data_IF_946795113067
#
_entry.id   IF_946795113067
#
_cell.length_a   1.000
_cell.length_b   1.000
_cell.length_c   1.000
_cell.angle_alpha   90.00
_cell.angle_beta   90.00
_cell.angle_gamma   90.00
#
_symmetry.space_group_name_H-M   'P 1'
#
loop_
_entity.id
_entity.type
_entity.pdbx_description
1 polymer ?
#
# COMPACT_ATOMS: atom_id res chain seq x y z
N UNK A 1 9.45 -13.26 14.18
CA UNK A 1 11.11 -13.28 13.28
C UNK A 1 10.77 -14.59 12.97
N UNK A 2 10.40 -15.43 11.64
CA UNK A 2 10.66 -16.63 11.37
C UNK A 2 12.16 -16.47 11.34
N UNK A 3 11.83 -18.66 11.30
CA UNK A 3 13.46 -18.92 11.73
C UNK A 3 14.14 -19.31 9.94
N UNK A 4 13.90 -18.52 8.99
CA UNK A 4 14.21 -18.66 7.64
C UNK A 4 14.70 -17.72 7.53
N UNK A 5 14.80 -16.33 7.66
CA UNK A 5 14.98 -15.43 7.03
C UNK A 5 16.95 -15.63 7.10
N UNK A 6 17.09 -15.39 5.82
CA UNK A 6 18.40 -15.13 5.18
C UNK A 6 18.89 -13.72 6.05
N UNK A 7 20.09 -14.22 6.74
CA UNK A 7 20.61 -12.69 7.70
C UNK A 7 20.89 -11.98 6.73
N UNK A 8 20.39 -10.65 6.43
CA UNK A 8 20.74 -9.44 6.17
C UNK A 8 22.31 -9.25 6.52
N UNK A 9 23.14 -8.85 5.49
CA UNK A 9 24.35 -8.34 5.24
C UNK A 9 25.09 -7.78 4.61
N UNK A 10 24.35 -7.36 3.40
CA UNK A 10 24.52 -6.24 2.59
C UNK A 10 23.10 -4.86 2.23
N UNK A 11 23.43 -4.31 1.38
CA UNK A 11 22.74 -2.93 1.06
C UNK A 11 21.25 -3.82 0.05
N UNK A 12 22.21 -5.05 -0.68
CA UNK A 12 21.31 -5.77 -1.93
C UNK A 12 20.74 -6.32 -1.08
N UNK A 13 20.66 -7.43 0.19
CA UNK A 13 19.95 -8.20 0.72
C UNK A 13 18.69 -7.42 0.99
N UNK A 14 18.97 -6.19 1.97
CA UNK A 14 18.45 -5.06 2.70
C UNK A 14 16.85 -5.21 1.40
N UNK A 15 17.80 -4.24 0.45
CA UNK A 15 16.79 -3.50 -0.80
C UNK A 15 15.78 -4.83 -1.42
N UNK A 16 16.17 -6.47 -0.93
CA UNK A 16 15.49 -7.70 -1.74
C UNK A 16 14.50 -8.16 -0.42
N UNK A 17 15.06 -7.68 0.53
CA UNK A 17 14.21 -7.75 1.59
C UNK A 17 12.69 -7.19 1.59
N UNK A 18 13.29 -5.60 1.73
CA UNK A 18 12.31 -4.63 1.47
C UNK A 18 11.40 -4.51 0.22
N UNK A 19 11.84 -5.22 -0.94
CA UNK A 19 11.21 -5.90 -1.97
C UNK A 19 10.31 -6.57 -1.49
N UNK A 20 10.07 -7.71 -1.30
CA UNK A 20 9.72 -8.82 -0.86
C UNK A 20 8.35 -8.69 0.58
N UNK A 21 8.61 -7.46 1.19
CA UNK A 21 7.75 -6.78 2.13
C UNK A 21 6.84 -5.89 1.42
N UNK A 22 7.66 -4.98 0.66
CA UNK A 22 5.76 -4.49 -0.19
C UNK A 22 5.57 -5.23 -0.94
N UNK A 23 5.68 -6.31 -1.60
CA UNK A 23 5.09 -7.27 -2.50
C UNK A 23 4.32 -7.82 -1.66
N UNK A 24 4.25 -8.61 -0.24
CA UNK A 24 3.41 -9.03 0.51
C UNK A 24 2.48 -8.09 0.65
N UNK A 25 2.53 -7.06 1.27
CA UNK A 25 1.53 -5.79 2.15
C UNK A 25 0.70 -5.43 0.81
N UNK A 26 1.10 -5.48 -0.48
CA UNK A 26 0.64 -4.90 -1.98
C UNK A 26 -0.72 -6.00 -2.27
N UNK A 27 -0.01 -7.62 -2.21
CA UNK A 27 -1.33 -8.76 -2.16
C UNK A 27 -2.09 -8.70 -1.12
N UNK A 28 -1.50 -7.93 -0.13
CA UNK A 28 -2.77 -8.26 1.09
C UNK A 28 -3.53 -7.24 0.88
N UNK A 29 -3.39 -5.88 0.47
CA UNK A 29 -4.37 -4.74 0.29
C UNK A 29 -4.72 -5.10 -0.94
N UNK A 30 -4.20 -5.49 -2.37
CA UNK A 30 -5.44 -6.13 -3.14
C UNK A 30 -6.22 -6.95 -2.75
N UNK A 31 -6.24 -7.56 -1.90
CA UNK A 31 -7.40 -8.79 -1.42
C UNK A 31 -8.27 -7.65 -0.32
N UNK A 32 -7.89 -6.62 0.29
CA UNK A 32 -8.89 -5.98 1.18
C UNK A 32 -9.72 -4.77 0.37
N UNK A 33 -9.27 -4.51 -0.32
CA UNK A 33 -9.83 -3.62 -1.49
C UNK A 33 -11.28 -3.45 -1.44
N UNK A 34 -11.34 -4.92 -1.83
CA UNK A 34 -13.28 -5.06 -2.40
C UNK A 34 -13.78 -4.96 -1.19
N UNK A 35 -13.40 -5.61 0.39
CA UNK A 35 -14.36 -5.77 1.17
C UNK A 35 -14.34 -3.96 1.90
N UNK A 36 -13.45 -2.92 1.53
CA UNK A 36 -13.63 -1.85 2.06
C UNK A 36 -14.32 -0.85 1.06
N UNK A 37 -14.32 -1.54 -0.43
CA UNK A 37 -15.73 -0.84 -1.68
C UNK A 37 -16.64 -1.35 -1.36
N UNK A 38 -17.37 -2.58 -0.44
CA UNK A 38 -18.72 -2.99 -0.25
C UNK A 38 -19.14 -1.88 0.63
N UNK A 39 -18.16 -1.96 2.20
CA UNK A 39 -18.69 -1.11 3.45
C UNK A 39 -18.58 0.17 2.66
N UNK A 40 -18.25 1.00 1.81
CA UNK A 40 -18.08 2.37 1.80
C UNK A 40 -19.75 2.74 1.14
N UNK A 41 -20.25 3.86 1.82
CA UNK A 41 -21.93 4.51 1.19
C UNK A 41 -21.05 5.68 0.16
N UNK A 42 -20.13 6.61 0.47
CA UNK A 42 -19.92 7.49 -0.52
C UNK A 42 -19.73 7.20 -1.64
N UNK A 43 -19.74 7.63 -2.56
CA UNK A 43 -19.81 7.52 -4.21
C UNK A 43 -18.52 7.42 -4.56
N UNK A 44 -17.71 8.95 -3.93
CA UNK A 44 -16.38 9.26 -4.43
C UNK A 44 -15.88 8.38 -3.90
N UNK A 45 -15.83 7.70 -2.75
CA UNK A 45 -14.70 7.43 -1.71
C UNK A 45 -14.81 5.86 -2.95
N UNK A 46 -15.95 5.52 -2.71
CA UNK A 46 -15.99 4.21 -3.60
C UNK A 46 -15.34 4.12 -4.85
N UNK A 47 -15.84 5.13 -5.76
CA UNK A 47 -14.97 5.63 -6.97
C UNK A 47 -13.34 5.40 -6.69
N UNK A 48 -12.51 6.30 -5.82
CA UNK A 48 -11.05 6.19 -4.92
C UNK A 48 -10.62 4.79 -4.87
N UNK A 49 -11.75 4.00 -4.24
CA UNK A 49 -11.22 2.65 -3.73
C UNK A 49 -11.00 1.86 -4.77
N UNK A 50 -12.28 1.99 -5.80
CA UNK A 50 -12.07 0.91 -7.42
C UNK A 50 -11.11 1.53 -8.24
N UNK A 51 -10.69 2.54 -8.11
CA UNK A 51 -9.46 3.00 -9.17
C UNK A 51 -8.55 2.63 -8.38
N UNK A 52 -7.80 2.83 -7.24
CA UNK A 52 -7.00 2.14 -6.53
C UNK A 52 -7.00 0.94 -6.83
N UNK A 53 -7.79 -0.03 -6.68
CA UNK A 53 -7.79 -1.67 -6.94
C UNK A 53 -7.02 -2.06 -7.87
N UNK A 54 -6.94 -1.28 -9.10
CA UNK A 54 -6.92 -1.47 -10.74
C UNK A 54 -5.14 -0.83 -10.58
N UNK A 55 -5.27 0.02 -9.87
CA UNK A 55 -3.38 0.39 -9.73
C UNK A 55 -2.81 -0.40 -8.71
N UNK A 56 -3.17 -0.89 -7.48
CA UNK A 56 -2.83 -2.13 -6.97
C UNK A 56 -2.43 -2.98 -7.88
N UNK A 57 -3.38 -3.77 -8.92
CA UNK A 57 -2.60 -5.02 -9.67
C UNK A 57 -1.76 -4.36 -10.56
N UNK A 58 -1.67 -3.47 -11.05
CA UNK A 58 -0.66 -2.64 -11.87
C UNK A 58 0.45 -2.79 -11.13
N UNK A 59 0.62 -2.25 -9.77
CA UNK A 59 1.61 -2.20 -9.10
C UNK A 59 2.67 -3.29 -8.85
N UNK A 60 1.49 -4.61 -8.46
CA UNK A 60 2.08 -6.09 -8.21
C UNK A 60 2.65 -6.31 -9.52
N UNK A 61 2.33 -6.29 -10.64
CA UNK A 61 3.11 -6.34 -12.07
C UNK A 61 3.90 -5.70 -12.22
N UNK A 62 4.30 -4.54 -11.71
CA UNK A 62 5.87 -3.84 -11.98
C UNK A 62 6.63 -4.53 -10.78
N UNK A 63 5.98 -4.86 -9.64
CA UNK A 63 6.73 -5.61 -8.50
C UNK A 63 7.18 -7.07 -9.09
N UNK A 64 7.11 -7.37 -9.75
CA UNK A 64 7.38 -9.20 -10.50
C UNK A 64 8.51 -8.58 -11.44
N UNK A 65 7.90 -7.46 -12.00
CA UNK A 65 8.58 -7.15 -12.83
C UNK A 65 10.36 -6.44 -12.55
N UNK A 66 10.41 -5.79 -11.32
CA UNK A 66 11.71 -5.92 -11.11
C UNK A 66 12.05 -6.76 -9.72
N UNK A 67 11.46 -7.70 -9.51
CA UNK A 67 12.00 -9.31 -8.92
C UNK A 67 12.84 -9.51 -10.40
N UNK A 68 12.17 -9.67 -11.52
CA UNK A 68 13.10 -10.42 -12.93
C UNK A 68 14.04 -9.47 -12.92
N UNK A 69 14.09 -7.73 -13.03
CA UNK A 69 15.44 -7.44 -13.75
C UNK A 69 16.37 -7.00 -12.49
N UNK A 70 16.05 -7.86 -11.42
CA UNK A 70 17.40 -7.77 -10.07
C UNK A 70 17.75 -9.11 -10.07
N UNK A 71 17.14 -9.87 -11.35
CA UNK A 71 17.27 -11.56 -10.88
C UNK A 71 17.34 -12.36 -9.72
N UNK A 72 16.06 -12.14 -8.95
CA UNK A 72 15.69 -12.59 -7.29
C UNK A 72 14.22 -13.29 -7.90
N UNK A 73 13.80 -14.69 -7.00
CA UNK A 73 12.68 -15.25 -7.30
C UNK A 73 11.75 -14.32 -6.56
N UNK A 74 10.26 -14.21 -6.70
CA UNK A 74 9.12 -13.53 -6.81
C UNK A 74 8.82 -14.52 -5.24
N UNK A 75 8.80 -13.85 -4.40
CA UNK A 75 8.43 -14.17 -2.71
C UNK A 75 7.92 -12.61 -2.49
N UNK A 76 6.90 -12.99 -1.18
CA UNK A 76 7.01 -12.27 -0.26
C UNK A 76 7.41 -12.64 1.12
N UNK A 77 7.32 -11.45 1.60
CA UNK A 77 7.95 -12.36 3.33
C UNK A 77 6.95 -10.92 4.07
N UNK A 78 5.99 -11.91 4.90
CA UNK A 78 4.83 -11.84 5.74
C UNK A 78 5.46 -10.38 6.18
N UNK A 79 4.88 -9.40 6.05
CA UNK A 79 4.89 -7.32 6.61
C UNK A 79 4.01 -7.48 7.84
N UNK A 80 4.64 -7.75 8.92
CA UNK A 80 3.57 -7.39 10.28
C UNK A 80 3.18 -6.25 10.62
N UNK A 81 4.09 -4.96 9.46
CA UNK A 81 2.77 -3.65 9.85
C UNK A 81 2.21 -3.67 8.98
N UNK A 82 1.99 -3.80 7.42
CA UNK A 82 0.62 -4.15 6.80
C UNK A 82 -0.54 -4.57 7.38
N UNK A 83 -0.31 -5.78 8.08
CA UNK A 83 -0.93 -6.75 9.23
C UNK A 83 -1.50 -6.39 10.06
N UNK A 84 -0.91 -5.21 10.79
CA UNK A 84 -1.16 -4.71 11.99
C UNK A 84 -2.16 -2.99 11.51
N UNK A 85 -1.74 -2.41 10.49
CA UNK A 85 -2.66 -1.59 9.86
C UNK A 85 -4.08 -2.01 9.41
N UNK A 86 -4.05 -3.02 8.85
CA UNK A 86 -5.26 -3.91 8.48
C UNK A 86 -6.14 -4.33 9.62
N UNK A 87 -5.95 -4.85 10.68
CA UNK A 87 -6.00 -5.52 11.84
C UNK A 87 -6.91 -4.21 12.35
N UNK A 88 -6.26 -2.81 12.78
CA UNK A 88 -6.92 -1.88 13.13
C UNK A 88 -8.04 -1.32 12.71
N UNK A 89 -7.70 -1.14 11.55
CA UNK A 89 -8.91 -1.16 9.97
C UNK A 89 -9.82 -2.27 10.26
N UNK A 90 -9.85 -3.23 10.21
CA UNK A 90 -11.24 -3.83 10.90
C UNK A 90 -11.62 -4.15 12.00
N UNK A 91 -10.75 -3.83 13.16
CA UNK A 91 -11.17 -3.28 14.31
C UNK A 91 -12.00 -2.08 14.62
N UNK A 92 -11.56 -0.99 13.62
CA UNK A 92 -12.61 0.49 13.62
C UNK A 92 -13.63 0.63 13.30
N UNK A 93 -13.13 -0.45 11.91
CA UNK A 93 -14.74 -0.17 10.61
C UNK A 93 -15.71 -1.24 11.37
N UNK A 94 -15.60 -2.31 12.04
CA UNK A 94 -16.48 -3.11 13.04
C UNK A 94 -16.94 -2.60 14.35
N UNK A 95 -16.58 -1.46 14.99
CA UNK A 95 -16.86 -0.48 16.13
C UNK A 95 -18.06 0.77 15.72
N UNK A 96 -18.20 1.15 14.79
CA UNK A 96 -18.17 2.20 13.36
C UNK A 96 -19.77 1.52 13.43
N UNK A 97 -20.80 2.33 14.03
CA UNK A 97 -22.46 2.17 14.07
C UNK A 97 -22.88 3.29 12.97
N UNK A 98 -22.44 4.21 12.03
CA UNK A 98 -23.04 5.25 11.68
C UNK A 98 -22.35 4.83 10.31
N UNK A 99 -23.34 5.20 9.46
CA UNK A 99 -22.44 5.25 7.81
C UNK A 99 -21.59 6.33 7.34
N UNK A 100 -21.74 7.75 8.13
CA UNK A 100 -21.25 9.11 7.63
C UNK A 100 -19.58 8.64 8.21
N UNK A 101 -19.98 7.99 9.79
CA UNK A 101 -18.51 8.14 10.55
C UNK A 101 -17.50 6.59 10.02
N UNK A 102 -18.39 5.94 9.28
CA UNK A 102 -17.72 4.26 8.81
C UNK A 102 -17.26 5.24 7.19
N UNK A 103 -17.53 5.94 6.62
CA UNK A 103 -16.52 6.33 5.35
C UNK A 103 -15.49 7.22 6.14
N UNK A 104 -15.66 8.16 7.21
CA UNK A 104 -14.60 8.71 7.35
C UNK A 104 -13.36 7.12 8.11
N UNK A 105 -14.16 6.69 8.82
CA UNK A 105 -12.73 5.85 9.14
C UNK A 105 -11.74 4.91 8.60
N UNK A 106 -12.61 4.91 7.35
CA UNK A 106 -12.18 3.94 5.90
C UNK A 106 -11.26 5.13 4.97
N UNK A 107 -11.51 6.30 4.98
CA UNK A 107 -10.41 7.17 4.76
C UNK A 107 -9.25 7.11 5.65
N UNK A 108 -9.35 7.12 6.94
CA UNK A 108 -7.94 7.62 7.82
C UNK A 108 -7.10 6.14 7.52
N UNK A 109 -8.05 4.67 8.06
CA UNK A 109 -7.20 3.65 7.35
C UNK A 109 -6.91 3.83 6.01
N UNK A 110 -7.14 4.17 4.85
CA UNK A 110 -6.82 4.26 3.50
C UNK A 110 -5.64 5.08 3.45
N UNK A 111 -5.43 6.33 3.90
CA UNK A 111 -4.30 7.12 4.04
C UNK A 111 -3.07 6.79 5.03
N UNK A 112 -3.13 5.55 6.05
CA UNK A 112 -1.93 5.03 6.80
C UNK A 112 -1.48 4.17 5.87
N UNK A 113 -2.25 3.15 5.02
CA UNK A 113 -2.03 2.41 4.36
C UNK A 113 -0.90 3.41 2.82
N UNK A 114 -1.26 4.04 2.50
CA UNK A 114 -0.58 4.83 1.76
C UNK A 114 0.70 5.42 2.24
N UNK A 115 0.71 5.94 3.31
CA UNK A 115 1.43 6.77 4.08
C UNK A 115 2.57 5.43 4.40
N UNK A 116 2.30 3.87 4.35
CA UNK A 116 3.59 2.91 4.78
C UNK A 116 3.67 2.52 3.58
N UNK A 117 3.33 2.75 2.14
CA UNK A 117 3.44 2.00 1.20
C UNK A 117 4.50 3.28 0.33
N UNK A 118 4.09 4.68 0.58
CA UNK A 118 5.23 5.88 0.13
C UNK A 118 6.34 5.54 0.44
N UNK A 119 6.22 5.45 2.37
CA UNK A 119 7.72 5.23 2.73
C UNK A 119 8.62 4.10 2.18
N UNK A 120 8.13 2.80 1.95
CA UNK A 120 8.86 1.71 1.44
C UNK A 120 9.26 2.07 -0.05
N UNK A 121 8.30 2.71 -0.56
CA UNK A 121 8.39 2.69 -2.25
C UNK A 121 9.40 3.90 -2.32
N UNK A 122 9.63 4.78 -1.63
CA UNK A 122 10.50 5.81 -1.51
C UNK A 122 12.32 5.51 -0.97
N UNK A 123 11.80 4.99 -0.14
CA UNK A 123 13.39 4.16 0.25
C UNK A 123 13.50 2.70 -0.58
N UNK A 124 13.16 1.93 -1.60
CA UNK A 124 13.25 1.48 -2.38
C UNK A 124 13.43 2.07 -3.53
N UNK A 125 13.04 3.04 -4.11
CA UNK A 125 13.99 3.85 -5.39
C UNK A 125 15.12 4.12 -4.63
N UNK A 126 15.05 4.85 -4.11
CA UNK A 126 16.61 5.78 -3.13
C UNK A 126 17.38 4.62 -3.23
N UNK A 127 17.43 3.19 -2.77
CA UNK A 127 18.12 2.71 -2.58
C UNK A 127 18.46 1.34 -4.06
N UNK A 128 17.87 1.66 -4.97
CA UNK A 128 17.64 1.09 -6.35
C UNK A 128 18.92 2.07 -7.02
N UNK A 129 18.45 3.40 -7.04
CA UNK A 129 19.37 4.42 -7.52
C UNK A 129 21.30 4.25 -7.07
N UNK A 130 21.32 3.89 -5.38
CA UNK A 130 22.31 3.49 -5.12
C UNK A 130 22.84 2.69 -5.55
N UNK A 131 22.38 1.17 -5.94
CA UNK A 131 22.91 -0.04 -6.60
C UNK A 131 23.58 0.21 -7.63
N UNK A 132 23.00 1.28 -8.36
CA UNK A 132 22.91 1.23 -9.89
C UNK A 132 22.53 0.53 -10.58
N UNK A 133 20.60 0.55 -9.42
CA UNK A 133 19.78 -0.56 -10.58
C UNK A 133 18.62 0.82 -11.09
N UNK A 134 18.80 1.95 -12.08
CA UNK A 134 18.05 2.99 -12.52
C UNK A 134 16.80 2.13 -13.30
N UNK A 135 16.88 0.85 -14.13
CA UNK A 135 15.62 0.14 -14.38
C UNK A 135 14.68 -0.40 -13.25
N UNK A 136 15.06 -0.71 -12.04
CA UNK A 136 14.15 -0.76 -10.80
C UNK A 136 13.55 0.83 -10.08
N UNK A 137 14.54 1.39 -10.27
CA UNK A 137 14.10 2.72 -9.66
C UNK A 137 13.07 3.48 -10.24
N UNK A 138 13.24 2.79 -11.90
CA UNK A 138 11.85 3.79 -12.32
C UNK A 138 10.42 3.21 -12.38
N UNK A 139 10.38 1.92 -11.88
CA UNK A 139 9.30 0.65 -11.99
C UNK A 139 8.65 1.63 -10.75
N UNK A 140 9.96 1.20 -9.72
CA UNK A 140 9.19 1.87 -8.30
C UNK A 140 8.71 3.30 -8.21
N UNK A 141 9.63 3.93 -9.07
CA UNK A 141 8.68 5.41 -8.62
C UNK A 141 7.45 6.20 -9.10
N UNK A 142 7.19 4.83 -10.35
CA UNK A 142 5.69 4.79 -10.79
C UNK A 142 4.77 4.55 -9.80
N UNK A 143 5.03 3.22 -8.86
CA UNK A 143 4.14 3.20 -7.92
C UNK A 143 4.29 4.23 -6.63
N UNK A 144 5.34 5.16 -6.15
CA UNK A 144 5.34 5.94 -5.72
C UNK A 144 4.30 6.98 -5.66
N UNK A 145 4.32 7.39 -7.18
CA UNK A 145 3.72 8.72 -7.88
C UNK A 145 2.39 8.21 -7.83
N UNK A 146 1.75 6.84 -7.87
CA UNK A 146 0.52 6.65 -7.60
C UNK A 146 0.56 6.96 -6.01
N UNK A 147 0.94 6.02 -5.25
CA UNK A 147 0.25 6.19 -3.86
C UNK A 147 0.14 7.67 -3.48
N UNK A 148 0.85 8.52 -3.98
CA UNK A 148 0.83 9.77 -3.67
C UNK A 148 -0.04 10.34 -3.89
N UNK A 149 -0.16 9.57 -5.09
CA UNK A 149 -1.89 10.63 -5.88
C UNK A 149 -2.86 10.18 -5.13
N UNK A 150 -3.23 8.54 -5.16
CA UNK A 150 -3.83 8.20 -4.12
C UNK A 150 -4.41 8.69 -2.53
N UNK A 151 -3.36 9.05 -1.83
CA UNK A 151 -3.26 9.67 -0.85
C UNK A 151 -3.70 11.15 -0.93
N UNK A 152 -3.56 11.92 -2.31
CA UNK A 152 -4.10 13.19 -1.98
C UNK A 152 -5.43 13.37 -2.38
N UNK A 153 -5.45 11.97 -3.58
CA UNK A 153 -7.14 12.17 -3.81
C UNK A 153 -8.21 11.60 -2.14
N UNK A 154 -7.65 10.75 -1.49
CA UNK A 154 -8.38 10.43 -0.40
C UNK A 154 -8.54 11.75 0.57
N UNK A 155 -7.46 12.65 0.47
CA UNK A 155 -7.17 13.58 1.69
C UNK A 155 -8.46 14.75 0.93
N UNK A 156 -8.72 15.27 -0.13
CA UNK A 156 -9.17 15.93 -0.83
C UNK A 156 -10.93 15.38 -0.93
N UNK A 157 -11.22 14.05 -0.93
CA UNK A 157 -12.39 13.42 -0.03
C UNK A 157 -12.76 13.95 1.48
N UNK A 158 -11.83 13.27 2.00
CA UNK A 158 -12.01 13.96 3.57
C UNK A 158 -12.22 15.35 3.74
N UNK A 159 -12.25 15.91 2.99
CA UNK A 159 -12.24 17.39 3.52
C UNK A 159 -13.48 18.05 2.92
N UNK A 160 -13.44 17.66 1.76
CA UNK A 160 -14.74 17.84 0.72
C UNK A 160 -16.06 17.69 1.02
N UNK A 161 -16.31 16.45 1.66
CA UNK A 161 -17.60 15.85 1.72
C UNK A 161 -17.43 14.68 2.75
N UNK A 162 -16.41 13.80 3.12
CA UNK A 162 -16.56 12.87 3.91
C UNK A 162 -16.65 13.11 5.44
N UNK A 163 -15.99 14.03 5.68
CA UNK A 163 -15.09 14.32 7.37
C UNK A 163 -16.67 15.63 7.41
N UNK A 164 -17.01 16.17 6.61
CA UNK A 164 -18.41 16.80 6.69
C UNK A 164 -20.02 16.45 7.40
N UNK A 165 -20.04 15.23 6.37
CA UNK A 165 -21.35 14.34 6.95
C UNK A 165 -21.01 13.69 8.27
N UNK A 166 -19.48 13.69 8.55
CA UNK A 166 -19.54 12.09 10.16
C UNK A 166 -19.90 13.60 10.98
N UNK A 167 -19.53 14.92 11.38
CA UNK A 167 -19.39 16.02 11.86
C UNK A 167 -21.20 16.59 12.43
#
# INVERSE_FOLDING_TARGET
>A
MGYFASEIKTMDDLFVHTLRDIYYAENSILKSLPVMIEKTTNSLLKQALMTHLEETKGQVERLKRVFQLHGVEIEGVNCAAIDGIMSETDDVTGEVGDKAVLDAAIIASGQAVEHYEISRYGTLVAWAKRLGRDDCAGLLQQNLDEEKAADRKLTSIAETAVNRNAA
#
